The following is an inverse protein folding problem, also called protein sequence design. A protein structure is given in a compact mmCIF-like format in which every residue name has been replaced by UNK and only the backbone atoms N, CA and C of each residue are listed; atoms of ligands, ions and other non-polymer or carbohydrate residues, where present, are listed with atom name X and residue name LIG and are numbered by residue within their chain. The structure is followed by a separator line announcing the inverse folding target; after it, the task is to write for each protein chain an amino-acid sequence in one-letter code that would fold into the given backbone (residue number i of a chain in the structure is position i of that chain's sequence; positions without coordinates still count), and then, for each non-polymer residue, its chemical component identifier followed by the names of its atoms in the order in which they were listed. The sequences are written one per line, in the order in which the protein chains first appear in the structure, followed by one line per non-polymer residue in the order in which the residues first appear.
data_IF_336872119260
#
_entry.id   IF_336872119260
#
_cell.length_a   1.000
_cell.length_b   1.000
_cell.length_c   1.000
_cell.angle_alpha   90.00
_cell.angle_beta   90.00
_cell.angle_gamma   90.00
#
_symmetry.space_group_name_H-M   'P 1'
#
loop_
_entity.id
_entity.type
_entity.pdbx_description
1 polymer ?
#
# COMPACT_ATOMS: atom_id res chain seq x y z
N UNK A 1 -4.99 47.97 27.68
CA UNK A 1 -3.79 47.53 26.55
C UNK A 1 -3.06 46.58 26.98
N UNK A 2 -2.53 45.52 26.61
CA UNK A 2 -3.55 44.50 25.82
C UNK A 2 -3.86 42.91 25.67
N UNK A 3 -5.13 42.59 26.06
CA UNK A 3 -5.21 41.14 26.31
C UNK A 3 -5.71 40.75 25.24
N UNK A 4 -5.03 41.40 23.79
CA UNK A 4 -5.42 40.71 22.91
C UNK A 4 -4.94 40.24 21.35
N UNK A 5 -3.28 40.16 21.84
CA UNK A 5 -2.23 39.92 20.69
C UNK A 5 -1.42 38.94 20.61
N UNK A 6 -2.19 37.99 21.71
CA UNK A 6 -1.36 36.09 22.19
C UNK A 6 -2.39 35.02 21.19
N UNK A 7 -3.43 35.51 20.94
CA UNK A 7 -4.61 33.91 20.41
C UNK A 7 -4.24 34.30 19.06
N UNK A 8 -3.50 34.49 18.29
CA UNK A 8 -3.56 34.56 16.59
C UNK A 8 -2.26 33.78 16.21
N UNK A 9 -0.99 33.21 16.96
CA UNK A 9 -0.46 32.44 16.43
C UNK A 9 0.15 31.25 16.69
N UNK A 10 -1.40 30.21 16.91
CA UNK A 10 -1.10 28.73 17.31
C UNK A 10 -2.20 28.37 16.54
N UNK A 11 -2.69 29.09 15.76
CA UNK A 11 -2.94 28.26 13.93
C UNK A 11 -1.94 27.59 13.14
N UNK A 12 -0.99 26.89 13.90
CA UNK A 12 0.18 26.09 12.85
C UNK A 12 -0.62 25.42 12.10
N UNK A 13 -1.07 25.73 10.94
CA UNK A 13 -1.62 24.97 10.04
C UNK A 13 -0.85 23.85 9.64
N UNK A 14 -1.09 22.74 9.78
CA UNK A 14 -0.16 21.72 9.45
C UNK A 14 -0.58 21.81 7.99
N UNK A 15 0.47 22.36 7.13
CA UNK A 15 0.13 22.34 5.52
C UNK A 15 0.42 21.03 5.32
N UNK A 16 -1.02 20.20 5.29
CA UNK A 16 -0.81 18.74 5.12
C UNK A 16 -0.40 18.69 3.35
N UNK A 17 0.72 18.13 3.69
CA UNK A 17 1.65 18.27 1.98
C UNK A 17 0.49 16.82 1.04
N UNK A 18 0.08 17.47 0.46
CA UNK A 18 -1.29 17.23 -0.57
C UNK A 18 -0.66 16.66 -2.05
N UNK A 19 0.69 16.46 -2.35
CA UNK A 19 1.39 16.39 -3.31
C UNK A 19 1.29 14.76 -3.24
N UNK A 20 1.45 14.23 -2.19
CA UNK A 20 1.06 12.61 -2.60
C UNK A 20 -0.30 12.33 -3.55
N UNK A 21 -1.19 13.13 -3.37
CA UNK A 21 -2.77 12.85 -4.31
C UNK A 21 -1.85 13.04 -6.00
N UNK A 22 -0.94 13.96 -6.45
CA UNK A 22 -0.66 13.30 -7.49
C UNK A 22 -0.32 12.49 -8.64
N UNK A 23 0.74 11.24 -7.41
CA UNK A 23 1.21 10.23 -7.35
C UNK A 23 0.14 9.05 -7.68
N UNK A 24 -0.96 9.21 -6.68
CA UNK A 24 -2.03 8.21 -6.69
C UNK A 24 -2.16 7.43 -8.01
N UNK A 25 -2.82 8.10 -8.99
CA UNK A 25 -3.09 7.83 -10.70
C UNK A 25 -1.67 6.76 -10.79
N UNK A 26 -0.69 7.24 -10.99
CA UNK A 26 0.40 7.12 -11.31
C UNK A 26 0.64 5.33 -10.56
N UNK A 27 0.98 5.62 -9.38
CA UNK A 27 0.83 4.13 -8.49
C UNK A 27 -0.20 3.26 -8.65
N UNK A 28 -1.45 3.47 -8.90
CA UNK A 28 -2.15 2.99 -9.26
C UNK A 28 -2.39 1.94 -10.91
N UNK A 29 -2.04 2.79 -11.62
CA UNK A 29 -1.85 2.59 -13.23
C UNK A 29 -0.44 1.58 -13.25
N UNK A 30 0.32 1.68 -12.31
CA UNK A 30 1.72 1.21 -12.58
C UNK A 30 1.67 -0.45 -11.85
N UNK A 31 0.31 -0.52 -11.08
CA UNK A 31 0.24 -2.19 -10.24
C UNK A 31 -0.73 -2.71 -11.15
N UNK A 32 -1.65 -1.99 -11.96
CA UNK A 32 -2.34 -2.66 -12.90
C UNK A 32 -1.68 -3.09 -14.02
N UNK A 33 -0.61 -2.43 -14.68
CA UNK A 33 0.31 -3.14 -15.78
C UNK A 33 1.02 -3.91 -15.53
N UNK A 34 1.72 -3.85 -13.92
CA UNK A 34 2.42 -5.40 -13.41
C UNK A 34 1.62 -6.44 -13.61
N UNK A 35 0.49 -6.33 -12.74
CA UNK A 35 -0.65 -7.40 -12.51
C UNK A 35 -1.12 -8.13 -13.74
N UNK A 36 -1.03 -7.36 -14.91
CA UNK A 36 -1.07 -7.59 -16.19
C UNK A 36 -0.02 -8.33 -16.61
N UNK A 37 1.48 -7.76 -16.84
CA UNK A 37 2.44 -8.70 -16.95
C UNK A 37 2.47 -9.70 -16.01
N UNK A 38 2.83 -10.03 -15.18
CA UNK A 38 2.78 -11.24 -13.88
C UNK A 38 1.70 -12.22 -14.08
N UNK A 39 0.19 -11.76 -14.93
CA UNK A 39 -0.79 -12.88 -14.97
C UNK A 39 -0.44 -13.55 -16.35
N UNK A 40 0.39 -12.75 -17.25
CA UNK A 40 0.73 -13.35 -18.54
C UNK A 40 2.24 -14.45 -18.09
N UNK A 41 2.90 -14.32 -17.20
CA UNK A 41 4.06 -15.11 -16.93
C UNK A 41 3.61 -16.13 -16.25
N UNK A 42 2.83 -15.63 -15.22
CA UNK A 42 2.39 -16.86 -14.52
C UNK A 42 1.26 -17.60 -14.22
N UNK A 43 0.13 -16.90 -14.71
CA UNK A 43 -1.67 -16.66 -14.67
C UNK A 43 -2.28 -16.22 -13.48
N UNK A 44 -2.92 -17.20 -13.19
CA UNK A 44 -4.17 -17.02 -11.81
C UNK A 44 -2.72 -18.06 -10.76
N UNK A 45 -1.19 -18.24 -10.47
CA UNK A 45 -1.19 -18.32 -9.24
C UNK A 45 -1.40 -18.39 -8.18
N UNK A 46 -1.75 -17.19 -8.10
CA UNK A 46 -1.72 -16.19 -6.76
C UNK A 46 -3.37 -16.79 -5.85
N UNK A 47 -4.21 -17.62 -6.94
CA UNK A 47 -5.58 -18.17 -6.18
C UNK A 47 -5.30 -19.12 -6.67
N UNK A 48 -4.46 -20.46 -6.80
CA UNK A 48 -4.70 -21.83 -7.41
C UNK A 48 -4.46 -22.46 -6.23
N UNK A 49 -4.31 -22.27 -5.12
CA UNK A 49 -5.17 -23.13 -3.81
C UNK A 49 -6.32 -22.27 -3.34
N UNK A 50 -7.22 -21.86 -4.34
CA UNK A 50 -8.27 -21.50 -3.76
C UNK A 50 -8.26 -19.94 -2.89
N UNK A 51 -9.29 -19.71 -1.75
CA UNK A 51 -9.44 -18.35 -1.34
C UNK A 51 -8.07 -18.18 0.14
N UNK A 52 -8.51 -19.76 0.53
CA UNK A 52 -7.11 -19.76 1.27
C UNK A 52 -5.82 -19.72 1.15
N UNK A 53 -5.35 -20.06 -0.11
CA UNK A 53 -3.99 -19.99 -0.47
C UNK A 53 -3.73 -17.86 -0.95
N UNK A 54 -5.00 -17.42 -1.54
CA UNK A 54 -5.10 -15.79 -2.03
C UNK A 54 -4.86 -14.72 -0.34
N UNK A 55 -5.60 -15.61 0.97
CA UNK A 55 -5.41 -15.31 1.75
C UNK A 55 -4.00 -14.99 2.56
N UNK A 56 -3.37 -16.15 2.56
CA UNK A 56 -2.14 -16.58 2.71
C UNK A 56 -1.19 -15.76 1.89
N UNK A 57 -1.09 -15.34 0.65
CA UNK A 57 -0.76 -14.31 0.09
C UNK A 57 -0.45 -12.76 0.57
N UNK A 58 -1.02 -12.58 0.70
CA UNK A 58 -1.66 -11.24 1.74
C UNK A 58 -1.04 -11.09 2.80
N UNK A 59 -1.37 -12.21 4.04
CA UNK A 59 -0.81 -12.23 5.39
C UNK A 59 0.47 -12.17 5.00
N UNK A 60 1.47 -13.18 4.06
CA UNK A 60 2.86 -13.19 3.86
C UNK A 60 3.48 -11.30 3.73
N UNK A 61 2.74 -10.78 3.24
CA UNK A 61 3.22 -9.38 2.98
C UNK A 61 2.80 -8.90 3.92
N UNK A 62 2.07 -8.95 4.60
CA UNK A 62 1.89 -8.18 5.78
C UNK A 62 3.23 -8.18 6.73
N UNK A 63 3.41 -9.94 6.64
CA UNK A 63 4.46 -10.22 7.65
C UNK A 63 5.62 -9.48 7.72
N UNK A 64 5.90 -9.12 6.21
CA UNK A 64 7.53 -8.70 5.44
C UNK A 64 7.00 -6.80 6.11
N UNK A 65 6.04 -6.80 5.89
CA UNK A 65 5.85 -5.63 6.19
C UNK A 65 6.17 -4.98 7.52
N UNK A 66 5.34 -5.74 8.15
CA UNK A 66 5.60 -5.40 9.72
C UNK A 66 7.02 -5.33 10.52
N UNK A 67 7.55 -6.72 9.82
CA UNK A 67 9.34 -7.04 9.93
C UNK A 67 9.89 -5.93 10.02
N UNK A 68 9.89 -5.44 8.53
CA UNK A 68 10.48 -4.07 7.96
C UNK A 68 10.00 -3.05 8.79
N UNK A 69 9.04 -2.50 9.43
CA UNK A 69 8.79 -1.31 10.17
C UNK A 69 9.02 -1.62 11.76
N UNK A 70 9.07 -3.01 11.86
CA UNK A 70 9.43 -2.91 13.30
C UNK A 70 10.86 -2.36 14.12
N UNK A 71 11.61 -2.47 13.02
CA UNK A 71 12.88 -1.28 13.36
C UNK A 71 13.28 0.16 13.48
N UNK A 72 11.85 0.23 12.95
CA UNK A 72 11.57 1.72 12.71
C UNK A 72 10.71 2.24 13.84
N UNK A 73 10.50 1.46 14.88
CA UNK A 73 9.61 1.63 15.82
C UNK A 73 7.55 1.93 14.84
N UNK A 74 7.61 0.71 14.47
CA UNK A 74 6.60 0.54 13.43
C UNK A 74 5.96 2.48 12.89
N UNK A 75 6.96 3.03 12.22
CA UNK A 75 7.32 4.59 11.72
C UNK A 75 7.52 3.57 10.23
N UNK A 76 6.26 3.68 9.30
CA UNK A 76 6.43 2.82 8.03
C UNK A 76 7.44 4.44 7.13
N UNK A 77 7.23 5.10 7.45
CA UNK A 77 7.65 6.47 6.54
C UNK A 77 9.16 6.51 6.73
N UNK A 78 9.18 6.46 8.33
CA UNK A 78 10.91 6.06 8.65
C UNK A 78 11.74 5.09 7.82
N UNK A 79 10.98 4.00 7.84
CA UNK A 79 11.11 2.24 7.08
C UNK A 79 11.81 2.96 5.69
N UNK A 80 10.95 3.36 5.23
CA UNK A 80 10.78 3.20 3.76
C UNK A 80 11.65 4.26 3.56
N UNK A 81 11.79 5.06 4.14
CA UNK A 81 13.06 6.30 3.60
C UNK A 81 14.55 5.65 3.97
N UNK A 82 14.36 4.45 4.98
CA UNK A 82 15.93 4.54 5.53
C UNK A 82 15.96 2.50 4.98
N UNK A 83 15.29 1.95 3.81
CA UNK A 83 14.92 1.12 3.52
C UNK A 83 15.84 1.45 1.65
N UNK A 84 17.10 0.92 1.78
CA UNK A 84 18.23 0.78 0.38
C UNK A 84 17.85 -0.46 -0.33
N UNK A 85 16.87 -1.22 0.11
CA UNK A 85 16.86 -2.68 -0.97
C UNK A 85 16.45 -2.87 -1.96
N UNK A 86 16.44 -3.12 -3.00
CA UNK A 86 15.93 -3.88 -4.58
C UNK A 86 14.63 -4.02 -4.11
N UNK A 87 14.48 -5.02 -3.55
CA UNK A 87 13.02 -5.46 -2.90
C UNK A 87 13.20 -4.83 -1.05
N UNK A 88 12.17 -3.59 -1.08
CA UNK A 88 12.35 -3.11 0.11
C UNK A 88 10.73 -2.87 0.62
N UNK A 89 10.48 -1.90 1.50
CA UNK A 89 9.43 -1.62 1.94
C UNK A 89 8.25 -1.41 0.74
N UNK A 90 8.55 -0.31 0.28
CA UNK A 90 7.40 0.38 -0.98
C UNK A 90 7.71 -1.07 -2.04
N UNK A 91 8.27 -1.99 -2.19
CA UNK A 91 7.25 -3.36 -3.01
C UNK A 91 6.84 -4.07 -1.96
N UNK A 92 7.14 -4.62 -0.85
CA UNK A 92 5.71 -5.38 -0.41
C UNK A 92 4.65 -4.39 0.03
N UNK A 93 4.76 -3.11 0.30
CA UNK A 93 3.26 -2.16 -0.16
C UNK A 93 2.94 -2.56 -1.74
N UNK A 94 3.48 -2.41 -2.50
CA UNK A 94 3.00 -2.31 -3.46
C UNK A 94 2.32 -4.04 -3.99
N UNK A 95 3.05 -5.30 -3.51
CA UNK A 95 2.47 -6.60 -4.02
C UNK A 95 1.67 -6.42 -2.81
N UNK A 96 1.15 -6.02 -1.77
CA UNK A 96 0.13 -6.17 -0.83
C UNK A 96 -0.86 -5.65 -1.42
N UNK A 97 -0.94 -4.32 -2.02
CA UNK A 97 -1.77 -3.75 -2.48
C UNK A 97 -2.51 -4.23 -3.69
N UNK A 98 -1.55 -5.19 -4.89
CA UNK A 98 -1.88 -5.69 -5.72
C UNK A 98 -2.61 -7.13 -5.52
N UNK A 99 -1.98 -7.67 -4.74
CA UNK A 99 -2.87 -9.00 -4.13
C UNK A 99 -4.33 -8.59 -3.60
N UNK A 100 -4.40 -7.18 -2.85
CA UNK A 100 -5.63 -7.08 -2.37
C UNK A 100 -6.63 -6.64 -3.36
N UNK A 101 -6.00 -6.19 -4.62
CA UNK A 101 -7.16 -5.43 -5.85
C UNK A 101 -7.14 -6.78 -6.38
N UNK A 102 -6.23 -7.92 -6.55
CA UNK A 102 -6.68 -8.75 -7.21
C UNK A 102 -7.58 -10.09 -6.53
N UNK A 103 -7.88 -10.19 -5.32
CA UNK A 103 -8.64 -10.85 -4.21
C UNK A 103 -9.89 -10.01 -4.51
N UNK A 104 -10.15 -8.61 -4.27
CA UNK A 104 -11.32 -7.96 -4.80
C UNK A 104 -11.91 -8.39 -5.94
N UNK A 105 -10.94 -7.87 -6.97
CA UNK A 105 -11.58 -8.45 -8.34
C UNK A 105 -12.52 -9.64 -8.75
N UNK A 106 -11.58 -11.05 -8.26
CA UNK A 106 -12.23 -12.01 -7.97
C UNK A 106 -13.55 -12.18 -7.21
N UNK A 107 -13.42 -11.83 -6.08
CA UNK A 107 -15.28 -11.69 -4.98
C UNK A 107 -15.80 -11.25 -6.54
N UNK A 108 -15.73 -9.82 -7.19
CA UNK A 108 -16.79 -8.77 -7.76
C UNK A 108 -16.46 -9.83 -9.12
N UNK A 109 -15.94 -10.81 -9.40
CA UNK A 109 -16.30 -11.31 -10.53
C UNK A 109 -17.24 -12.35 -10.44
N UNK A 110 -16.84 -12.96 -9.20
CA UNK A 110 -17.61 -14.42 -8.50
C UNK A 110 -19.35 -14.00 -7.97
N UNK A 111 -19.64 -12.65 -7.81
CA UNK A 111 -20.57 -11.99 -7.11
C UNK A 111 -21.63 -11.82 -8.38
N UNK A 112 -20.95 -11.50 -9.72
CA UNK A 112 -21.65 -11.46 -10.81
C UNK A 112 -22.22 -12.69 -11.31
N UNK A 113 -21.57 -13.74 -10.88
CA UNK A 113 -22.13 -14.83 -11.67
C UNK A 113 -23.10 -15.42 -10.74
N UNK A 114 -23.39 -14.84 -9.30
CA UNK A 114 -24.43 -15.33 -8.69
C UNK A 114 -26.09 -14.66 -9.12
#
# INVERSE_FOLDING_TARGET
MSSETVSEDREVAVHLDTRYRALLPAIAGDDVSVLSIKDAEYGASWKRRGGAGAFMMLARKWDRLEEAVQRASYDVFAAALSDGREEGVLDDIADLRRYLLLVEAEVRVRQRRT
#
